data_IF_597110106572
#
_entry.id   IF_597110106572
#
_cell.length_a   1.000
_cell.length_b   1.000
_cell.length_c   1.000
_cell.angle_alpha   90.00
_cell.angle_beta   90.00
_cell.angle_gamma   90.00
#
_symmetry.space_group_name_H-M   'P 1'
#
loop_
_entity.id
_entity.type
_entity.pdbx_description
1 polymer ?
#
# COMPACT_ATOMS: atom_id res chain seq x y z
N UNK A 1 -46.47 14.79 79.00
CA UNK A 1 -44.94 15.06 77.74
C UNK A 1 -44.72 14.21 76.61
N UNK A 2 -45.23 14.59 75.47
CA UNK A 2 -45.29 13.08 74.46
C UNK A 2 -43.40 13.44 73.33
N UNK A 3 -43.13 12.18 73.84
CA UNK A 3 -42.03 12.30 72.99
C UNK A 3 -42.37 12.22 71.39
N UNK A 4 -41.85 12.98 70.36
CA UNK A 4 -41.97 12.86 68.95
C UNK A 4 -41.20 12.16 68.55
N UNK A 5 -41.69 11.10 67.59
CA UNK A 5 -40.80 10.35 67.04
C UNK A 5 -40.25 10.99 65.83
N UNK A 6 -39.24 11.40 65.02
CA UNK A 6 -38.98 11.36 63.84
C UNK A 6 -39.35 10.89 63.07
N UNK A 7 -39.93 11.22 62.06
CA UNK A 7 -40.62 10.70 60.36
C UNK A 7 -39.23 10.82 59.82
N UNK A 8 -38.84 9.76 59.38
CA UNK A 8 -37.96 9.32 58.06
C UNK A 8 -38.75 10.07 56.49
N UNK A 9 -37.96 11.04 55.97
CA UNK A 9 -38.09 11.36 54.81
C UNK A 9 -37.72 10.12 53.81
N UNK A 10 -38.43 10.31 53.20
CA UNK A 10 -38.20 8.84 52.04
C UNK A 10 -37.24 9.48 50.94
N UNK A 11 -36.46 8.05 50.23
CA UNK A 11 -35.75 7.90 49.54
C UNK A 11 -36.24 8.25 48.84
N UNK A 12 -36.03 9.67 47.83
CA UNK A 12 -36.26 10.00 46.61
C UNK A 12 -34.88 9.07 45.77
N UNK A 13 -35.29 7.88 44.73
CA UNK A 13 -35.00 7.45 43.93
C UNK A 13 -35.04 8.32 42.64
N UNK A 14 -33.67 8.67 43.12
CA UNK A 14 -32.98 9.92 42.07
C UNK A 14 -31.55 8.94 41.30
N UNK A 15 -31.37 8.06 40.29
CA UNK A 15 -30.69 7.89 39.11
C UNK A 15 -31.35 6.83 38.20
N UNK A 16 -31.59 6.73 36.53
CA UNK A 16 -30.36 7.57 36.41
C UNK A 16 -31.07 8.28 34.57
N UNK A 17 -30.84 9.55 34.75
CA UNK A 17 -30.56 10.11 33.51
C UNK A 17 -29.38 10.44 32.97
N UNK A 18 -28.43 9.46 33.61
CA UNK A 18 -26.87 9.37 33.61
C UNK A 18 -26.90 8.05 32.81
N UNK A 19 -27.99 7.55 31.65
CA UNK A 19 -27.93 6.79 30.29
C UNK A 19 -27.79 7.81 29.50
N UNK A 20 -28.05 8.61 29.01
CA UNK A 20 -27.79 9.32 27.88
C UNK A 20 -26.39 10.28 27.32
N UNK A 21 -25.62 9.62 27.97
CA UNK A 21 -24.21 10.05 27.93
C UNK A 21 -23.01 9.02 27.48
N UNK A 22 -23.71 7.96 27.29
CA UNK A 22 -22.49 6.84 26.91
C UNK A 22 -22.54 7.06 25.32
N UNK A 23 -21.20 7.47 25.09
CA UNK A 23 -21.06 7.69 23.67
C UNK A 23 -21.63 6.29 22.84
N UNK A 24 -22.37 6.10 21.84
CA UNK A 24 -22.15 5.23 20.79
C UNK A 24 -20.87 4.68 20.71
N UNK A 25 -20.49 3.91 21.52
CA UNK A 25 -18.96 3.10 20.74
C UNK A 25 -19.29 2.25 19.73
N UNK A 26 -19.41 2.87 18.26
CA UNK A 26 -19.56 2.28 17.25
C UNK A 26 -17.87 1.67 16.86
N UNK A 27 -18.17 0.23 17.12
CA UNK A 27 -16.78 -0.52 16.63
C UNK A 27 -16.62 -0.32 15.18
N UNK A 28 -15.39 -0.71 15.09
CA UNK A 28 -14.94 -0.41 13.30
C UNK A 28 -15.50 -1.54 12.89
N UNK A 29 -16.37 -0.87 11.45
CA UNK A 29 -17.09 -1.47 10.68
C UNK A 29 -16.28 -2.74 9.67
N UNK A 30 -16.22 -4.19 9.86
CA UNK A 30 -15.90 -4.88 9.01
C UNK A 30 -16.74 -5.37 7.34
N UNK A 31 -16.19 -4.79 6.54
CA UNK A 31 -16.06 -4.78 5.22
C UNK A 31 -15.53 -6.47 4.77
N UNK A 32 -16.24 -6.81 3.52
CA UNK A 32 -16.17 -8.48 3.29
C UNK A 32 -15.19 -8.04 1.93
N UNK A 33 -14.77 -7.11 2.03
CA UNK A 33 -13.91 -7.22 0.34
C UNK A 33 -12.77 -7.15 1.01
N UNK A 34 -11.95 -8.01 0.14
CA UNK A 34 -10.34 -8.28 0.45
C UNK A 34 -9.48 -8.16 -1.08
N UNK A 35 -8.88 -7.11 -0.60
CA UNK A 35 -7.56 -6.72 -1.07
C UNK A 35 -7.03 -7.49 -2.05
N UNK A 36 -6.84 -7.44 -3.40
CA UNK A 36 -5.91 -8.67 -4.37
C UNK A 36 -5.28 -7.94 -5.36
N UNK A 37 -4.16 -8.59 -5.69
CA UNK A 37 -3.49 -8.00 -6.95
C UNK A 37 -4.19 -8.15 -7.76
N UNK A 38 -3.77 -7.00 -8.74
CA UNK A 38 -4.44 -6.27 -10.09
C UNK A 38 -4.45 -7.57 -10.84
N UNK A 39 -5.52 -8.00 -11.47
CA UNK A 39 -5.93 -9.17 -12.59
C UNK A 39 -6.48 -8.46 -14.00
N UNK A 40 -6.66 -7.49 -13.95
CA UNK A 40 -6.95 -6.92 -15.64
C UNK A 40 -6.33 -5.35 -14.86
N UNK A 41 -6.02 -4.90 -16.14
CA UNK A 41 -5.43 -5.66 -17.27
C UNK A 41 -4.02 -6.74 -17.14
N UNK A 42 -3.62 -7.50 -17.55
CA UNK A 42 -2.35 -8.15 -17.50
C UNK A 42 -1.31 -7.07 -17.73
N UNK A 43 -0.62 -7.75 -15.94
CA UNK A 43 0.53 -6.83 -16.21
C UNK A 43 1.90 -7.64 -15.68
N UNK A 44 2.88 -7.02 -16.12
CA UNK A 44 4.17 -7.54 -16.26
C UNK A 44 5.00 -7.90 -15.03
N UNK A 45 4.65 -6.36 -14.50
CA UNK A 45 5.00 -6.18 -13.12
C UNK A 45 3.98 -6.00 -12.39
N UNK A 46 3.35 -6.98 -12.33
CA UNK A 46 2.29 -7.59 -11.10
C UNK A 46 3.16 -7.60 -9.83
N UNK A 47 3.94 -7.61 -9.55
CA UNK A 47 5.25 -7.95 -8.41
C UNK A 47 6.87 -7.82 -8.99
N UNK A 48 7.77 -6.97 -8.56
CA UNK A 48 8.97 -7.11 -8.77
C UNK A 48 9.94 -7.19 -7.07
N UNK A 49 11.16 -7.00 -7.28
CA UNK A 49 11.75 -7.36 -6.39
C UNK A 49 11.38 -6.54 -4.98
N UNK A 50 10.76 -5.36 -4.61
CA UNK A 50 10.03 -4.16 -3.90
C UNK A 50 9.09 -4.13 -4.11
N UNK A 51 7.99 -4.33 -5.48
CA UNK A 51 6.59 -3.52 -4.98
C UNK A 51 5.84 -4.76 -5.41
N UNK A 52 4.36 -4.07 -5.25
CA UNK A 52 3.31 -4.50 -5.92
C UNK A 52 2.28 -4.36 -6.13
N UNK A 53 1.30 -4.33 -7.18
CA UNK A 53 -0.04 -3.62 -7.98
C UNK A 53 -1.13 -4.56 -7.61
N UNK A 54 -1.96 -3.81 -6.38
CA UNK A 54 -3.05 -3.85 -6.09
C UNK A 54 -4.45 -3.47 -7.10
N UNK A 55 -5.63 -4.21 -7.05
CA UNK A 55 -7.18 -3.22 -7.66
C UNK A 55 -7.01 -2.25 -6.52
N UNK A 56 -7.83 -1.39 -7.08
CA UNK A 56 -8.37 -0.33 -6.04
C UNK A 56 -9.22 -0.12 -5.29
N UNK A 57 -9.50 0.12 -4.63
CA UNK A 57 -10.89 -0.41 -3.08
C UNK A 57 -11.92 0.28 -4.23
N UNK A 58 -12.54 0.19 -5.09
CA UNK A 58 -13.31 0.91 -5.71
C UNK A 58 -14.98 0.51 -5.31
N UNK A 59 -16.02 1.44 -4.81
CA UNK A 59 -17.21 1.01 -4.60
C UNK A 59 -17.16 0.30 -3.15
N UNK A 60 -16.08 0.51 -2.56
CA UNK A 60 -16.06 -0.61 -0.78
C UNK A 60 -16.69 0.51 -0.29
N UNK A 61 -16.36 1.69 -0.01
CA UNK A 61 -15.80 2.75 1.29
C UNK A 61 -17.10 3.87 0.52
N UNK A 62 -18.31 3.17 0.02
CA UNK A 62 -19.29 4.60 -0.14
C UNK A 62 -19.62 4.54 0.86
N UNK A 63 -20.39 4.47 1.86
CA UNK A 63 -20.83 4.55 3.06
C UNK A 63 -20.08 5.62 4.47
N UNK A 64 -18.81 5.84 3.41
CA UNK A 64 -17.64 5.92 4.69
C UNK A 64 -17.02 7.64 3.57
N UNK A 65 -17.79 8.88 3.51
CA UNK A 65 -16.95 9.12 2.54
C UNK A 65 -16.68 10.54 3.03
N UNK A 66 -16.60 10.48 4.27
CA UNK A 66 -15.64 12.10 5.20
C UNK A 66 -14.05 10.83 5.43
N UNK A 67 -14.01 10.18 5.41
CA UNK A 67 -13.01 9.06 5.46
C UNK A 67 -12.43 8.90 4.65
N UNK A 68 -10.69 9.03 4.90
CA UNK A 68 -9.48 8.95 4.65
C UNK A 68 -9.28 7.92 4.26
N UNK A 69 -8.88 7.05 3.39
CA UNK A 69 -8.75 5.62 2.76
C UNK A 69 -7.36 5.34 2.75
N UNK A 70 -6.52 4.10 3.95
CA UNK A 70 -5.22 4.18 4.36
C UNK A 70 -5.30 2.88 3.80
N UNK A 71 -4.33 2.07 3.18
CA UNK A 71 -3.59 0.59 3.07
C UNK A 71 -2.75 0.71 4.04
N UNK A 72 -2.41 -0.57 4.72
CA UNK A 72 -1.97 -1.57 5.66
C UNK A 72 -1.20 -1.95 5.04
N UNK A 73 0.42 -2.23 5.01
CA UNK A 73 1.13 -3.03 4.80
C UNK A 73 1.98 -3.79 6.13
N UNK A 74 1.43 -5.33 5.90
CA UNK A 74 2.44 -5.90 7.15
C UNK A 74 3.10 -7.03 6.54
N UNK A 75 3.74 -7.90 7.38
CA UNK A 75 4.14 -8.92 7.60
C UNK A 75 3.17 -9.73 7.48
N UNK A 76 2.97 -10.94 6.60
CA UNK A 76 2.16 -11.85 6.97
C UNK A 76 1.59 -12.25 8.91
N UNK A 77 2.88 -12.35 9.44
CA UNK A 77 2.69 -13.06 10.42
C UNK A 77 2.79 -12.13 11.71
N UNK A 78 2.70 -10.71 11.17
CA UNK A 78 2.31 -9.68 12.37
C UNK A 78 0.60 -9.57 12.07
N UNK A 79 -0.35 -10.09 11.04
CA UNK A 79 -1.49 -9.33 10.68
C UNK A 79 -2.44 -9.90 11.97
N UNK A 80 -2.07 -10.71 13.32
CA UNK A 80 -3.23 -11.03 14.24
C UNK A 80 -2.66 -9.91 15.03
N UNK A 81 -1.39 -9.60 14.97
CA UNK A 81 -0.62 -8.32 16.19
C UNK A 81 -1.44 -6.62 16.48
N UNK A 82 -1.78 -6.81 14.67
CA UNK A 82 -2.32 -5.17 14.38
C UNK A 82 -2.86 -4.52 14.73
N UNK A 83 -2.70 -3.38 15.52
CA UNK A 83 -3.47 -2.12 16.27
C UNK A 83 -4.68 -1.26 14.85
N UNK A 84 -5.55 -1.68 15.10
CA UNK A 84 -6.44 -0.38 14.12
C UNK A 84 -6.20 0.72 14.80
N UNK A 85 -6.18 0.93 16.26
CA UNK A 85 -6.14 2.26 16.77
C UNK A 85 -4.58 3.08 16.36
N UNK A 86 -3.80 2.28 16.27
CA UNK A 86 -2.47 3.37 15.53
C UNK A 86 -2.35 4.12 14.57
N UNK A 87 -2.92 5.52 14.71
CA UNK A 87 -2.65 5.87 13.93
C UNK A 87 -1.56 6.16 12.68
N UNK A 88 -1.78 6.83 11.10
CA UNK A 88 -0.76 6.56 10.11
C UNK A 88 0.64 7.43 10.57
N UNK A 89 1.57 6.64 10.51
CA UNK A 89 3.15 7.29 10.46
C UNK A 89 3.44 7.35 11.93
N UNK A 90 2.46 7.03 13.22
CA UNK A 90 2.74 7.14 14.44
C UNK A 90 4.09 5.75 14.66
N UNK A 91 4.95 6.21 15.56
CA UNK A 91 6.22 5.05 15.69
C UNK A 91 5.73 3.88 15.81
N UNK A 92 4.54 2.88 15.59
CA UNK A 92 4.14 1.71 15.52
C UNK A 92 3.59 1.77 13.76
N UNK A 93 3.43 2.22 13.16
CA UNK A 93 2.96 2.51 11.64
C UNK A 93 4.09 3.35 11.01
N UNK A 94 5.17 3.50 11.12
CA UNK A 94 5.60 4.21 10.10
C UNK A 94 6.82 3.45 9.10
N UNK A 95 6.86 3.66 7.85
CA UNK A 95 7.61 3.23 7.21
C UNK A 95 9.09 3.07 7.63
N UNK A 96 9.90 3.90 7.47
CA UNK A 96 11.16 3.70 7.99
C UNK A 96 11.40 2.83 9.04
N UNK A 97 10.26 2.47 10.12
CA UNK A 97 10.71 1.01 10.95
C UNK A 97 10.36 0.11 10.73
N UNK A 98 9.57 0.13 9.48
CA UNK A 98 9.70 -1.18 8.62
C UNK A 98 10.41 -1.99 7.58
N UNK A 99 10.76 -3.28 8.09
CA UNK A 99 10.31 -4.39 8.44
C UNK A 99 10.31 -4.62 10.25
N UNK A 100 11.69 -4.24 10.75
CA UNK A 100 11.93 -4.44 12.19
C UNK A 100 12.48 -3.15 12.94
N UNK A 101 11.88 -2.51 13.91
CA UNK A 101 11.23 -3.64 14.37
C UNK A 101 9.34 -3.14 14.25
N UNK A 102 9.03 -2.43 12.95
CA UNK A 102 7.52 -1.97 12.56
C UNK A 102 7.33 -3.04 11.89
N UNK A 103 6.19 -3.70 12.47
CA UNK A 103 5.89 -5.41 11.50
C UNK A 103 5.00 -4.60 10.29
N UNK A 104 4.41 -3.60 10.36
CA UNK A 104 3.23 -3.32 9.81
C UNK A 104 3.33 -1.54 9.67
N UNK A 105 2.93 -1.27 8.29
CA UNK A 105 2.81 0.43 8.12
C UNK A 105 1.82 0.45 6.80
N UNK A 106 1.14 2.27 7.49
CA UNK A 106 -0.01 2.74 6.99
C UNK A 106 0.68 3.38 5.65
N UNK A 107 0.05 3.94 4.45
CA UNK A 107 0.75 4.16 3.66
C UNK A 107 -0.58 4.62 2.13
N UNK A 108 -0.17 5.56 0.96
CA UNK A 108 -1.35 5.46 0.07
C UNK A 108 -2.84 6.36 0.73
N UNK A 109 -2.31 7.96 1.75
CA UNK A 109 -3.43 8.51 1.58
C UNK A 109 -4.36 8.73 0.84
N UNK A 110 -5.40 8.11 0.26
CA UNK A 110 -6.69 8.61 -0.34
C UNK A 110 -8.16 9.05 0.01
N UNK A 111 -8.71 9.86 -0.41
CA UNK A 111 -10.02 10.18 -0.03
C UNK A 111 -10.59 9.20 -0.81
N UNK A 112 -12.13 9.34 -0.76
CA UNK A 112 -13.15 8.41 -1.68
C UNK A 112 -13.02 8.68 -3.36
N UNK A 113 -12.94 9.98 -3.64
CA UNK A 113 -12.93 11.02 -4.65
C UNK A 113 -11.66 10.13 -5.64
N UNK A 114 -10.56 9.16 -4.98
CA UNK A 114 -9.43 9.02 -5.86
C UNK A 114 -9.73 7.17 -5.77
N UNK A 115 -10.99 6.71 -5.74
CA UNK A 115 -11.36 5.72 -6.55
C UNK A 115 -12.99 5.56 -7.19
N UNK A 116 -13.18 6.68 -8.19
CA UNK A 116 -14.17 6.59 -8.43
C UNK A 116 -15.10 5.50 -8.73
N UNK A 117 -16.65 5.38 -8.39
CA UNK A 117 -17.17 4.25 -8.73
C UNK A 117 -18.23 4.31 -9.98
N UNK A 118 -18.14 3.58 -10.76
CA UNK A 118 -17.72 2.78 -11.35
C UNK A 118 -16.35 3.33 -12.06
N UNK A 119 -15.43 1.79 -12.43
CA UNK A 119 -13.80 2.11 -13.06
C UNK A 119 -14.45 2.85 -14.16
N UNK A 120 -13.70 4.36 -14.55
CA UNK A 120 -13.82 4.63 -15.83
C UNK A 120 -13.26 3.63 -16.95
N UNK A 121 -13.80 3.97 -18.01
CA UNK A 121 -13.43 3.07 -19.05
C UNK A 121 -12.02 3.41 -20.00
N UNK A 122 -11.37 2.48 -20.41
CA UNK A 122 -9.90 2.51 -21.35
C UNK A 122 -9.04 2.87 -20.41
N UNK A 123 -9.02 3.30 -18.79
CA UNK A 123 -7.93 3.60 -17.64
C UNK A 123 -7.90 2.36 -17.03
N UNK A 124 -6.08 2.01 -17.50
CA UNK A 124 -5.45 1.20 -17.13
C UNK A 124 -5.38 1.99 -15.33
N UNK A 125 -6.11 1.73 -14.12
CA UNK A 125 -6.17 2.30 -12.64
C UNK A 125 -6.09 1.39 -11.73
N UNK A 126 -4.57 1.19 -11.51
CA UNK A 126 -3.92 0.38 -10.59
C UNK A 126 -3.78 1.25 -8.77
N UNK A 127 -2.99 0.46 -8.64
CA UNK A 127 -2.19 1.04 -6.90
C UNK A 127 -1.26 0.38 -6.53
N UNK A 128 -0.07 0.72 -6.89
CA UNK A 128 1.06 0.26 -6.89
C UNK A 128 1.70 0.11 -5.34
N UNK A 129 2.32 -0.30 -4.50
CA UNK A 129 2.53 -0.61 -3.29
C UNK A 129 4.24 -0.44 -3.48
N UNK A 130 4.82 0.44 -3.16
CA UNK A 130 6.30 0.58 -2.80
C UNK A 130 6.88 1.08 -4.06
N UNK A 131 6.10 2.19 -4.41
CA UNK A 131 6.65 2.71 -5.60
C UNK A 131 7.48 4.42 -5.11
N UNK A 132 7.88 4.81 -4.10
CA UNK A 132 8.25 6.03 -3.83
C UNK A 132 9.65 5.92 -3.26
N UNK A 133 10.42 6.17 -3.98
CA UNK A 133 11.91 5.53 -3.44
C UNK A 133 12.16 7.12 -2.96
N UNK A 134 12.21 7.91 -3.12
CA UNK A 134 12.31 9.49 -3.01
C UNK A 134 12.42 9.43 -1.80
N UNK A 135 11.48 8.95 -0.68
CA UNK A 135 11.13 9.11 0.46
C UNK A 135 11.50 7.89 1.53
N UNK A 136 12.12 7.41 0.75
CA UNK A 136 12.12 5.70 1.09
C UNK A 136 13.54 6.20 2.71
N UNK A 137 14.39 7.31 2.01
CA UNK A 137 14.92 7.54 3.51
C UNK A 137 14.40 8.48 4.54
N UNK A 138 13.76 9.18 4.15
CA UNK A 138 13.19 10.85 4.33
C UNK A 138 12.27 10.48 5.86
N UNK A 139 13.04 10.71 6.97
CA UNK A 139 11.86 10.15 8.38
C UNK A 139 11.03 11.30 8.70
N UNK A 140 11.11 12.37 7.69
CA UNK A 140 9.84 13.22 8.15
C UNK A 140 8.93 13.11 7.23
N UNK A 141 8.82 11.58 6.31
CA UNK A 141 7.45 11.45 5.58
C UNK A 141 7.28 10.00 6.12
N UNK A 142 6.71 9.98 7.07
CA UNK A 142 6.44 8.30 7.92
C UNK A 142 5.25 7.50 7.29
N UNK A 143 4.73 8.13 6.78
CA UNK A 143 3.70 7.58 5.70
C UNK A 143 4.26 7.01 3.93
N UNK A 144 5.59 7.02 3.65
CA UNK A 144 5.96 6.92 2.78
C UNK A 144 5.55 5.62 2.06
N UNK A 145 5.39 5.57 0.69
CA UNK A 145 5.19 4.21 -0.31
C UNK A 145 6.19 3.56 -0.36
N UNK A 146 7.20 3.48 0.12
CA UNK A 146 8.51 3.36 0.20
C UNK A 146 8.63 1.82 -0.67
N UNK A 147 10.14 1.41 -1.11
CA UNK A 147 10.26 0.37 -1.61
C UNK A 147 10.37 -0.33 -0.61
N UNK A 148 9.70 -1.90 -0.55
CA UNK A 148 9.74 -3.10 -0.02
C UNK A 148 11.02 -3.92 0.18
N UNK A 149 11.28 -4.36 1.76
CA UNK A 149 12.75 -4.37 1.74
C UNK A 149 13.55 -6.52 1.25
N UNK A 150 12.59 -6.78 0.51
CA UNK A 150 12.30 -7.87 0.34
C UNK A 150 11.27 -9.27 -0.33
N UNK A 151 11.11 -10.33 -0.25
CA UNK A 151 10.31 -11.15 -0.72
C UNK A 151 8.72 -11.49 -0.46
N UNK A 152 8.69 -11.18 1.29
CA UNK A 152 7.80 -11.18 2.36
C UNK A 152 7.80 -12.10 2.78
N UNK A 153 6.69 -13.45 2.84
CA UNK A 153 5.38 -12.64 2.33
C UNK A 153 4.39 -11.54 3.08
N UNK A 154 3.78 -11.15 2.70
CA UNK A 154 3.29 -9.77 2.81
C UNK A 154 1.85 -9.98 2.90
N UNK A 155 0.87 -8.89 3.58
CA UNK A 155 -0.58 -8.42 3.41
C UNK A 155 -0.56 -7.27 3.82
N UNK A 156 -2.26 -7.23 3.05
CA UNK A 156 -2.62 -5.50 3.08
C UNK A 156 -4.11 -5.48 3.67
N UNK A 157 -4.70 -4.57 4.12
CA UNK A 157 -5.90 -4.15 3.92
C UNK A 157 -6.24 -3.02 3.78
N UNK A 158 -6.93 -2.14 3.74
CA UNK A 158 -7.54 -0.86 3.66
C UNK A 158 -8.21 -0.49 5.05
N UNK A 159 -8.09 0.37 5.90
CA UNK A 159 -8.67 1.13 6.79
C UNK A 159 -9.62 2.53 6.16
N UNK A 160 -10.50 3.00 6.79
CA UNK A 160 -11.19 3.94 6.35
C UNK A 160 -10.76 5.00 7.61
N UNK A 161 -10.62 5.96 7.53
CA UNK A 161 -10.32 6.77 9.34
C UNK A 161 -11.20 8.14 8.98
N UNK A 162 -11.88 8.60 9.84
CA UNK A 162 -12.21 10.04 10.23
C UNK A 162 -11.30 10.44 11.26
N UNK A 163 -10.27 11.47 10.29
CA UNK A 163 -9.12 12.25 11.59
C UNK A 163 -8.16 10.73 11.62
N UNK A 164 -8.00 10.94 12.93
CA UNK A 164 -7.44 9.76 13.36
C UNK A 164 -8.56 8.30 13.83
N UNK A 165 -9.20 8.16 13.85
CA UNK A 165 -10.54 7.41 14.27
C UNK A 165 -10.58 6.47 13.53
N UNK A 166 -10.32 5.14 13.56
CA UNK A 166 -11.02 3.88 12.54
C UNK A 166 -12.16 3.88 12.54
N UNK A 167 -12.96 4.00 11.33
CA UNK A 167 -14.17 3.84 11.01
C UNK A 167 -14.80 2.37 10.55
N UNK A 168 -14.06 1.97 9.64
CA UNK A 168 -14.33 1.03 8.93
C UNK A 168 -13.14 0.19 8.15
N UNK A 169 -12.43 -1.13 8.15
CA UNK A 169 -11.89 -1.78 7.46
C UNK A 169 -12.50 -3.31 6.39
N UNK A 170 -11.14 -3.48 5.81
CA UNK A 170 -11.51 -4.30 5.17
C UNK A 170 -11.36 -5.83 5.37
N UNK A 171 -11.24 -7.36 4.82
CA UNK A 171 -10.43 -8.24 5.30
C UNK A 171 -9.00 -8.15 5.17
N UNK A 172 -7.98 -8.94 5.12
CA UNK A 172 -6.81 -9.31 5.09
C UNK A 172 -6.72 -9.86 3.92
N UNK A 173 -5.48 -9.34 3.11
CA UNK A 173 -5.35 -10.04 1.44
C UNK A 173 -5.06 -11.62 1.42
N UNK A 174 -5.28 -12.22 0.56
CA UNK A 174 -4.29 -13.30 0.29
C UNK A 174 -2.72 -12.71 0.69
N UNK A 175 -1.78 -13.95 0.74
CA UNK A 175 -0.52 -13.64 1.01
C UNK A 175 -0.27 -12.93 -0.81
N UNK A 176 0.85 -12.02 -0.37
CA UNK A 176 1.50 -11.62 -1.77
C UNK A 176 3.28 -11.83 -1.30
N UNK A 177 3.62 -12.48 -2.29
CA UNK A 177 5.06 -12.63 -2.93
C UNK A 177 5.73 -11.75 -3.67
N UNK A 178 6.65 -11.45 -3.23
CA UNK A 178 7.27 -10.73 -4.28
C UNK A 178 8.57 -11.22 -5.16
N UNK A 179 9.38 -11.10 -6.20
CA UNK A 179 10.57 -11.88 -6.36
C UNK A 179 12.03 -11.67 -5.73
N UNK A 180 12.39 -12.07 -5.78
CA UNK A 180 13.81 -12.68 -5.27
C UNK A 180 14.53 -11.42 -6.57
N UNK A 181 15.19 -10.53 -5.95
CA UNK A 181 15.87 -10.06 -7.26
C UNK A 181 17.99 -11.02 -6.78
N UNK A 182 18.26 -11.19 -8.55
CA UNK A 182 19.26 -11.56 -8.19
C UNK A 182 20.50 -10.47 -8.39
N UNK A 183 21.66 -11.01 -6.90
CA UNK A 183 22.26 -10.46 -6.80
C UNK A 183 23.27 -10.03 -8.03
N UNK A 184 23.70 -8.57 -8.38
CA UNK A 184 24.75 -8.01 -9.56
C UNK A 184 25.96 -8.92 -9.83
N UNK A 185 26.40 -9.07 -8.51
CA UNK A 185 27.25 -10.71 -8.43
C UNK A 185 27.22 -11.15 -9.12
N UNK A 186 26.22 -12.13 -9.03
CA UNK A 186 25.16 -13.33 -9.97
C UNK A 186 25.15 -13.45 -11.06
N UNK A 187 25.67 -11.87 -11.89
CA UNK A 187 25.07 -11.66 -13.18
C UNK A 187 26.30 -12.05 -14.25
N UNK A 188 26.35 -13.04 -14.52
CA UNK A 188 27.10 -13.77 -15.47
C UNK A 188 27.49 -12.42 -16.67
N UNK A 189 28.78 -11.86 -16.49
CA UNK A 189 29.68 -10.93 -17.69
C UNK A 189 30.02 -11.49 -19.06
N UNK A 190 29.98 -13.37 -18.70
CA UNK A 190 30.60 -14.11 -20.27
C UNK A 190 29.40 -14.25 -21.25
N UNK A 191 28.22 -13.63 -21.10
CA UNK A 191 27.28 -13.68 -21.95
C UNK A 191 27.42 -12.69 -23.19
N UNK A 192 28.69 -11.63 -23.31
CA UNK A 192 29.32 -11.23 -24.52
C UNK A 192 29.12 -11.86 -25.68
N UNK A 193 28.47 -12.73 -25.63
CA UNK A 193 28.17 -12.92 -27.18
C UNK A 193 28.00 -12.01 -28.04
N UNK A 194 28.84 -11.36 -28.99
CA UNK A 194 28.06 -10.28 -30.16
C UNK A 194 26.71 -9.86 -30.48
N UNK A 195 26.76 -8.74 -29.69
CA UNK A 195 25.15 -8.75 -30.02
C UNK A 195 24.67 -8.56 -31.09
N UNK A 196 23.61 -9.26 -31.90
CA UNK A 196 23.14 -9.17 -32.95
C UNK A 196 23.13 -7.82 -33.36
N UNK A 197 23.13 -6.86 -32.99
CA UNK A 197 22.91 -5.28 -33.11
C UNK A 197 24.66 -4.87 -33.98
N UNK A 198 25.57 -5.34 -32.66
CA UNK A 198 26.66 -4.84 -33.21
C UNK A 198 27.78 -5.61 -34.09
N UNK A 199 27.12 -7.21 -34.72
CA UNK A 199 27.26 -7.65 -36.06
C UNK A 199 26.68 -6.74 -37.17
N UNK A 200 25.42 -6.34 -37.16
CA UNK A 200 25.28 -5.92 -38.03
C UNK A 200 25.55 -4.67 -38.28
N UNK A 201 25.79 -3.43 -37.54
CA UNK A 201 27.01 -2.29 -37.62
C UNK A 201 28.13 -2.54 -37.61
N UNK A 202 28.95 -3.15 -37.51
CA UNK A 202 29.93 -3.69 -38.18
C UNK A 202 30.20 -3.83 -39.75
N UNK A 203 29.13 -5.11 -40.02
CA UNK A 203 29.16 -5.21 -41.51
C UNK A 203 28.58 -4.15 -42.64
N UNK A 204 27.58 -3.29 -41.83
CA UNK A 204 27.27 -2.11 -42.29
C UNK A 204 28.09 -1.04 -42.58
N UNK A 205 29.08 -0.70 -41.91
CA UNK A 205 29.94 0.44 -41.83
C UNK A 205 31.29 -0.50 -42.30
N UNK A 206 31.44 -2.01 -42.63
CA UNK A 206 32.68 -2.45 -43.88
C UNK A 206 32.08 -2.36 -44.97
N UNK A 207 30.76 -2.34 -45.64
CA UNK A 207 30.39 -2.35 -46.24
C UNK A 207 30.04 -1.02 -47.08
N UNK A 208 29.59 0.25 -46.03
CA UNK A 208 29.49 1.69 -46.73
C UNK A 208 31.28 1.75 -47.00
N UNK A 209 32.18 1.90 -45.98
CA UNK A 209 33.82 2.08 -45.86
C UNK A 209 34.14 1.17 -47.38
N UNK A 210 33.46 0.10 -47.99
CA UNK A 210 34.64 -0.63 -49.14
C UNK A 210 33.53 0.01 -50.51
N UNK A 211 32.38 0.48 -50.32
CA UNK A 211 31.63 1.23 -51.34
C UNK A 211 32.39 2.57 -51.68
N UNK A 212 32.74 3.72 -50.21
CA UNK A 212 33.07 4.66 -50.07
C UNK A 212 34.69 4.34 -50.81
N UNK A 213 35.20 3.66 -50.82
CA UNK A 213 36.59 3.25 -51.15
C UNK A 213 36.78 3.12 -52.97
N UNK A 214 36.03 2.30 -53.32
CA UNK A 214 35.54 2.12 -54.78
C UNK A 214 35.32 3.28 -55.48
N UNK A 215 35.06 4.09 -54.62
CA UNK A 215 33.93 5.25 -55.41
C UNK A 215 35.75 6.63 -55.93
N UNK A 216 36.17 6.53 -54.52
CA UNK A 216 37.17 7.32 -54.70
C UNK A 216 38.44 6.67 -55.52
N UNK A 217 38.46 5.47 -55.73
CA UNK A 217 39.55 4.73 -57.03
C UNK A 217 39.10 4.87 -58.03
N UNK A 218 37.73 4.62 -58.68
CA UNK A 218 37.00 4.77 -59.57
C UNK A 218 37.06 6.76 -60.34
N UNK A 219 37.29 7.41 -59.21
CA UNK A 219 37.77 8.99 -59.06
C UNK A 219 39.29 9.91 -59.59
N UNK A 220 39.98 8.73 -59.25
CA UNK A 220 41.63 8.20 -59.94
C UNK A 220 41.77 8.38 -60.74
#
# INVERSE_FOLDING_TARGET
TPHSRPRHPGARTMLPLLLLLLPAAHGIAQLRYRPALTQKPPLEGLTTASTFVLEQPRCVFQDYGNADIWLVVALDQATSAFNNTAGPGTPETAFQSFPDPVRAYMTLNATLGSYPCPKPAGDITVLRVGSETSCARDVTRPTCNGPLPGPGPYRVKFLALEGSNPVAETAWSEQILLRTAQPPSSISTTGSGHSAGMIAITTILSILFAILLAGLVAML
#
